data_IF_942802658309
#
_entry.id   IF_942802658309
#
_cell.length_a   1.000
_cell.length_b   1.000
_cell.length_c   1.000
_cell.angle_alpha   90.00
_cell.angle_beta   90.00
_cell.angle_gamma   90.00
#
_symmetry.space_group_name_H-M   'P 1'
#
loop_
_entity.id
_entity.type
_entity.pdbx_description
1 polymer ?
#
# COMPACT_ATOMS: atom_id res chain seq x y z
N UNK A 1 -32.36 -2.66 0.18
CA UNK A 1 -31.53 -2.81 -0.80
C UNK A 1 -30.14 -2.86 0.40
N UNK A 2 -29.73 -3.88 0.50
CA UNK A 2 -28.15 -3.94 1.09
C UNK A 2 -27.42 -3.35 0.05
N UNK A 3 -26.32 -2.22 0.05
CA UNK A 3 -25.75 -2.18 -1.11
C UNK A 3 -24.15 -2.90 -0.50
N UNK A 4 -23.50 -3.25 -1.69
CA UNK A 4 -22.66 -3.99 -1.47
C UNK A 4 -21.20 -3.19 -1.39
N UNK A 5 -20.32 -3.47 -0.86
CA UNK A 5 -19.27 -2.42 -0.82
C UNK A 5 -17.88 -3.13 -0.73
N UNK A 6 -16.99 -2.47 -1.16
CA UNK A 6 -15.47 -2.94 -1.48
C UNK A 6 -14.80 -2.44 -0.42
N UNK A 7 -13.36 -2.93 0.31
CA UNK A 7 -12.86 -2.81 1.73
C UNK A 7 -11.27 -3.39 1.24
N UNK A 8 -10.46 -2.00 1.20
CA UNK A 8 -9.15 -2.01 1.02
C UNK A 8 -8.30 -1.97 2.83
N UNK A 9 -7.73 -2.74 2.90
CA UNK A 9 -7.25 -2.52 4.69
C UNK A 9 -5.82 -2.20 3.73
N UNK A 10 -5.56 -1.43 4.73
CA UNK A 10 -3.80 -0.91 4.73
C UNK A 10 -3.51 -0.25 6.13
N UNK A 11 -1.98 -0.60 6.20
CA UNK A 11 -0.84 -0.09 7.31
C UNK A 11 -0.66 1.58 6.91
N UNK A 12 -1.22 2.36 7.46
CA UNK A 12 -0.42 3.59 7.27
C UNK A 12 0.86 3.91 7.83
N UNK A 13 2.68 3.86 7.69
CA UNK A 13 3.57 4.11 7.79
C UNK A 13 3.68 5.50 9.29
N UNK A 14 4.24 5.50 10.13
CA UNK A 14 4.67 6.37 10.76
C UNK A 14 5.35 8.10 9.24
N UNK A 15 5.09 9.41 10.25
CA UNK A 15 5.46 10.21 8.76
C UNK A 15 6.56 10.74 8.72
N UNK A 16 7.60 9.97 9.07
CA UNK A 16 9.07 10.26 8.98
C UNK A 16 9.42 9.13 7.92
N UNK A 17 8.81 7.89 7.75
CA UNK A 17 8.74 7.25 7.19
C UNK A 17 8.00 7.80 5.46
N UNK A 18 6.73 8.46 5.74
CA UNK A 18 6.58 8.82 4.66
C UNK A 18 7.07 10.27 3.95
N UNK A 19 7.75 10.55 4.53
CA UNK A 19 8.61 11.77 3.93
C UNK A 19 9.45 11.13 3.09
N UNK A 20 10.22 10.21 4.23
CA UNK A 20 11.55 9.67 3.24
C UNK A 20 11.17 9.00 2.03
N UNK A 21 10.07 8.32 2.10
CA UNK A 21 9.62 7.99 0.67
C UNK A 21 9.32 8.73 -0.62
N UNK A 22 8.58 9.61 0.16
CA UNK A 22 8.23 10.85 -0.59
C UNK A 22 9.31 11.25 -1.42
N UNK A 23 10.26 11.99 -0.33
CA UNK A 23 11.68 11.88 -0.83
C UNK A 23 12.36 11.53 -2.14
N UNK A 24 12.20 10.25 -2.00
CA UNK A 24 12.70 9.05 -3.42
C UNK A 24 11.77 8.94 -4.55
N UNK A 25 10.16 9.43 -4.29
CA UNK A 25 9.99 9.39 -5.44
C UNK A 25 10.26 10.84 -6.03
N UNK A 26 10.22 11.83 -5.45
CA UNK A 26 10.41 13.03 -6.08
C UNK A 26 11.66 13.01 -7.01
N UNK A 27 13.31 12.57 -6.04
CA UNK A 27 14.35 12.00 -6.89
C UNK A 27 13.91 11.23 -7.79
N UNK A 28 13.51 9.97 -7.98
CA UNK A 28 13.82 9.19 -9.09
C UNK A 28 12.30 10.04 -10.10
N UNK A 29 11.48 11.02 -9.88
CA UNK A 29 10.89 11.86 -11.30
C UNK A 29 11.71 12.91 -11.59
N UNK A 30 12.49 13.10 -10.93
CA UNK A 30 13.43 14.18 -11.51
C UNK A 30 14.55 13.18 -12.50
N UNK A 31 14.81 11.69 -12.66
CA UNK A 31 15.56 11.37 -13.54
C UNK A 31 14.62 10.44 -14.15
N UNK A 32 13.52 9.75 -14.14
CA UNK A 32 12.86 9.19 -15.23
C UNK A 32 11.71 9.72 -15.65
N UNK A 33 11.35 11.42 -15.24
CA UNK A 33 10.34 12.06 -15.41
C UNK A 33 8.53 11.46 -14.56
N UNK A 34 7.42 12.07 -15.14
CA UNK A 34 6.28 11.49 -14.40
C UNK A 34 5.85 9.72 -14.73
N UNK A 35 5.96 9.26 -13.59
CA UNK A 35 5.68 7.68 -13.57
C UNK A 35 4.20 7.59 -12.31
N UNK A 36 3.72 6.72 -12.59
CA UNK A 36 2.09 6.07 -11.79
C UNK A 36 2.73 6.20 -10.46
N UNK A 37 1.83 6.92 -9.72
CA UNK A 37 1.88 6.52 -8.27
C UNK A 37 2.96 7.97 -7.87
N UNK A 38 3.22 8.77 -8.30
CA UNK A 38 3.86 9.96 -7.69
C UNK A 38 3.24 10.62 -6.33
N UNK A 39 2.05 11.11 -6.97
CA UNK A 39 1.25 11.40 -6.53
C UNK A 39 0.60 10.33 -5.04
N UNK A 40 0.27 9.23 -5.06
CA UNK A 40 -0.23 8.34 -4.41
C UNK A 40 0.47 8.35 -2.98
N UNK A 41 -0.81 7.91 -1.97
CA UNK A 41 -0.59 7.55 -0.49
C UNK A 41 0.35 6.82 -0.31
N UNK A 42 1.41 6.89 0.61
CA UNK A 42 2.29 5.60 1.54
C UNK A 42 1.49 4.90 2.29
N UNK A 43 1.34 3.63 1.46
CA UNK A 43 0.29 2.94 2.26
C UNK A 43 0.97 1.16 2.46
N UNK A 44 1.08 0.55 3.20
CA UNK A 44 1.15 -0.75 3.36
C UNK A 44 -0.13 -1.40 2.85
N UNK A 45 -0.67 -1.84 1.23
CA UNK A 45 -1.67 -2.86 1.29
C UNK A 45 -1.87 -4.07 2.32
N UNK A 46 -2.40 -4.71 2.97
CA UNK A 46 -2.63 -5.68 3.39
C UNK A 46 -3.48 -7.15 2.55
N UNK A 47 -5.06 -6.21 2.05
CA UNK A 47 -5.62 -6.85 1.74
C UNK A 47 -7.11 -6.51 1.40
N UNK A 48 -7.59 -6.82 -0.21
CA UNK A 48 -8.61 -5.98 -0.39
C UNK A 48 -9.63 -7.06 -1.02
N UNK A 49 -10.64 -6.39 -0.27
CA UNK A 49 -12.15 -7.03 -0.20
C UNK A 49 -13.31 -6.77 -1.06
N UNK A 50 -13.65 -7.51 -2.01
CA UNK A 50 -14.75 -7.30 -2.99
C UNK A 50 -16.33 -7.40 -2.49
N UNK A 51 -17.29 -6.52 -2.78
CA UNK A 51 -18.62 -7.71 -2.77
C UNK A 51 -19.05 -7.75 -1.89
N UNK A 52 -18.66 -6.95 -0.19
CA UNK A 52 -18.63 -7.28 1.15
C UNK A 52 -20.39 -6.91 1.48
N UNK A 53 -21.00 -7.35 1.91
CA UNK A 53 -21.74 -6.93 2.99
C UNK A 53 -21.95 -6.51 3.88
N UNK A 54 -22.25 -5.04 4.02
CA UNK A 54 -21.59 -4.27 5.34
C UNK A 54 -22.19 -4.74 6.54
N UNK A 55 -23.35 -5.32 6.73
CA UNK A 55 -23.62 -6.25 7.76
C UNK A 55 -22.73 -6.76 8.57
N UNK A 56 -22.42 -7.33 7.50
CA UNK A 56 -21.48 -8.98 8.26
C UNK A 56 -19.65 -8.42 7.98
N UNK A 57 -19.54 -7.25 7.48
CA UNK A 57 -18.61 -6.80 7.21
C UNK A 57 -17.87 -5.83 8.49
N UNK A 58 -18.98 -5.28 9.26
CA UNK A 58 -18.64 -4.78 10.58
C UNK A 58 -17.93 -5.41 11.58
N UNK A 59 -19.44 -6.48 11.58
CA UNK A 59 -18.67 -7.08 13.24
C UNK A 59 -16.84 -8.13 13.00
N UNK A 60 -17.18 -8.46 11.81
CA UNK A 60 -15.86 -8.94 11.11
C UNK A 60 -14.51 -7.57 11.10
N UNK A 61 -14.74 -6.29 11.07
CA UNK A 61 -14.07 -5.63 11.61
C UNK A 61 -13.18 -5.50 12.72
N UNK A 62 -14.49 -5.43 13.59
CA UNK A 62 -14.67 -5.52 15.10
C UNK A 62 -13.47 -6.33 16.18
N UNK A 63 -13.85 -7.78 15.35
CA UNK A 63 -12.86 -8.85 15.82
C UNK A 63 -11.59 -9.22 15.29
N UNK A 64 -11.37 -8.24 14.13
CA UNK A 64 -9.77 -8.21 13.38
C UNK A 64 -9.25 -7.33 14.19
N UNK A 65 -9.81 -5.97 14.51
CA UNK A 65 -9.18 -5.25 15.55
C UNK A 65 -8.13 -5.52 16.57
N UNK A 66 -9.55 -6.19 17.41
CA UNK A 66 -9.07 -6.98 18.81
C UNK A 66 -8.34 -8.21 18.34
N UNK A 67 -7.69 -8.74 17.60
CA UNK A 67 -6.57 -9.41 17.06
C UNK A 67 -5.61 -8.30 16.97
N UNK A 68 -5.91 -7.54 16.03
CA UNK A 68 -4.45 -6.52 15.83
C UNK A 68 -3.56 -6.10 17.19
N UNK A 69 -4.41 -5.99 18.33
CA UNK A 69 -4.35 -5.30 19.71
C UNK A 69 -3.57 -6.38 20.36
N UNK A 70 -3.84 -7.91 20.27
CA UNK A 70 -3.29 -8.08 20.92
C UNK A 70 -1.90 -8.67 20.25
N UNK A 71 -1.23 -8.33 18.81
CA UNK A 71 0.00 -8.99 18.08
C UNK A 71 0.73 -8.42 18.90
N UNK A 72 1.94 -8.93 19.00
CA UNK A 72 3.24 -8.02 19.46
C UNK A 72 3.91 -7.30 18.15
N UNK A 73 4.09 -6.14 19.17
CA UNK A 73 5.30 -5.28 17.76
C UNK A 73 5.72 -5.56 16.60
N UNK A 74 5.47 -5.20 15.50
CA UNK A 74 6.72 -6.16 14.59
C UNK A 74 7.45 -5.03 13.83
N UNK A 75 8.53 -5.13 14.29
CA UNK A 75 9.30 -4.02 12.99
C UNK A 75 9.54 -4.25 11.94
N UNK A 76 9.17 -3.32 10.80
CA UNK A 76 9.39 -3.07 9.28
C UNK A 76 10.71 -2.29 9.29
N UNK A 77 11.26 -2.94 8.56
CA UNK A 77 12.83 -2.34 8.00
C UNK A 77 12.74 -2.21 6.03
N UNK A 78 12.93 -0.69 5.95
CA UNK A 78 12.80 -0.47 4.08
C UNK A 78 13.74 -0.60 3.43
N UNK A 79 13.59 -1.73 2.80
CA UNK A 79 14.90 -2.40 1.94
C UNK A 79 15.10 -2.39 0.76
N UNK A 80 15.14 -0.75 0.03
CA UNK A 80 15.73 -0.39 -1.28
C UNK A 80 14.39 -0.24 -1.72
N UNK A 81 14.47 -0.29 -3.09
CA UNK A 81 13.42 -0.58 -3.90
C UNK A 81 13.05 -1.80 -4.87
N UNK A 82 11.84 -2.42 -5.38
CA UNK A 82 11.78 -3.03 -6.10
C UNK A 82 10.74 -2.39 -6.97
N UNK A 83 10.58 -4.27 -8.09
CA UNK A 83 9.28 -3.42 -9.19
C UNK A 83 9.03 -4.55 -9.01
N UNK A 84 7.40 -4.48 -9.28
CA UNK A 84 6.52 -5.38 -9.53
C UNK A 84 5.96 -5.59 -10.89
N UNK A 85 7.17 -7.19 -11.34
CA UNK A 85 5.96 -7.51 -12.76
C UNK A 85 4.90 -8.06 -13.01
N UNK A 86 3.67 -7.32 -12.75
CA UNK A 86 2.79 -7.71 -13.56
C UNK A 86 2.35 -8.07 -15.02
N UNK A 87 3.02 -9.81 -15.13
CA UNK A 87 2.89 -10.24 -16.49
C UNK A 87 3.89 -9.45 -17.81
N UNK A 88 3.83 -10.01 -19.23
CA UNK A 88 4.72 -9.79 -20.04
C UNK A 88 5.03 -8.14 -20.42
N UNK A 89 4.13 -7.51 -19.72
CA UNK A 89 4.08 -6.20 -20.69
C UNK A 89 4.66 -4.64 -19.95
N UNK A 90 5.47 -5.12 -18.84
CA UNK A 90 5.59 -3.64 -18.25
C UNK A 90 6.92 -3.61 -17.40
N UNK A 91 8.06 -4.00 -18.40
CA UNK A 91 9.75 -3.62 -17.80
C UNK A 91 9.50 -2.05 -18.02
N UNK A 92 9.56 -1.67 -16.85
CA UNK A 92 10.08 -0.16 -16.59
C UNK A 92 11.75 -0.60 -16.51
N UNK A 93 12.57 -0.08 -17.64
CA UNK A 93 13.70 -0.77 -17.77
C UNK A 93 14.46 1.27 -17.33
N UNK A 94 15.61 0.56 -16.15
CA UNK A 94 16.61 1.74 -16.24
C UNK A 94 18.21 0.96 -16.76
N UNK A 95 17.57 1.80 -18.04
CA UNK A 95 18.74 1.91 -18.81
C UNK A 95 20.27 2.79 -17.94
N UNK A 96 20.98 2.35 -17.44
CA UNK A 96 22.28 2.76 -16.95
C UNK A 96 23.38 3.16 -18.31
N UNK A 97 23.47 4.66 -18.23
CA UNK A 97 25.03 5.39 -19.82
C UNK A 97 25.48 5.00 -18.77
#
# INVERSE_FOLDING_TARGET
MTAYADYLMVITPPDNIVKEILRYKRASANTMGHFEGMHSSVQIVVTYQTRCNPGLAQPAFEKMIKRLHALPPVELRLNGFGFFNHGETARTNIRRS
#
